data_IF_170527109432
#
_entry.id   IF_170527109432
#
_cell.length_a   1.000
_cell.length_b   1.000
_cell.length_c   1.000
_cell.angle_alpha   90.00
_cell.angle_beta   90.00
_cell.angle_gamma   90.00
#
_symmetry.space_group_name_H-M   'P 1'
#
loop_
_entity.id
_entity.type
_entity.pdbx_description
1 polymer ?
#
# COMPACT_ATOMS: atom_id res chain seq x y z
N UNK A 1 -6.41 -14.98 -18.14
CA UNK A 1 -6.13 -15.50 -17.09
C UNK A 1 -6.13 -14.10 -15.77
N UNK A 2 -5.91 -12.71 -15.76
CA UNK A 2 -5.67 -12.02 -15.27
C UNK A 2 -6.93 -10.48 -15.62
N UNK A 3 -7.60 -11.65 -16.91
CA UNK A 3 -8.54 -10.68 -17.16
C UNK A 3 -9.67 -9.89 -16.61
N UNK A 4 -9.95 -10.75 -14.86
CA UNK A 4 -10.83 -10.10 -14.17
C UNK A 4 -10.03 -9.87 -13.21
N UNK A 5 -8.66 -9.47 -12.91
CA UNK A 5 -7.71 -8.72 -12.04
C UNK A 5 -7.96 -6.98 -12.22
N UNK A 6 -8.69 -6.19 -11.32
CA UNK A 6 -8.78 -5.03 -11.12
C UNK A 6 -7.27 -4.21 -11.20
N UNK A 7 -6.07 -5.09 -10.52
CA UNK A 7 -5.27 -4.32 -10.92
C UNK A 7 -4.01 -4.59 -11.90
N UNK A 8 -4.57 -5.62 -12.64
CA UNK A 8 -4.21 -5.71 -13.93
C UNK A 8 -4.73 -5.11 -15.05
N UNK A 9 -5.80 -4.81 -14.65
CA UNK A 9 -6.31 -3.76 -15.52
C UNK A 9 -6.67 -2.20 -15.36
N UNK A 10 -6.48 -1.59 -14.84
CA UNK A 10 -6.25 -0.55 -14.18
C UNK A 10 -6.22 0.90 -15.31
N UNK A 11 -7.46 1.31 -14.82
CA UNK A 11 -7.28 3.28 -16.35
C UNK A 11 -6.50 3.78 -15.83
N UNK A 12 -5.76 4.03 -16.74
CA UNK A 12 -4.30 5.00 -17.06
C UNK A 12 -4.21 6.26 -15.36
N UNK A 13 -5.98 6.47 -16.03
CA UNK A 13 -5.86 8.17 -15.28
C UNK A 13 -5.83 7.65 -14.06
N UNK A 14 -5.80 6.66 -13.44
CA UNK A 14 -5.75 6.28 -11.75
C UNK A 14 -4.57 6.23 -11.16
N UNK A 15 -3.52 5.55 -12.82
CA UNK A 15 -1.76 5.54 -12.50
C UNK A 15 -1.55 7.30 -12.30
N UNK A 16 -0.39 7.30 -10.66
CA UNK A 16 0.04 8.72 -10.59
C UNK A 16 1.25 8.43 -10.33
N UNK A 17 1.80 7.58 -10.26
CA UNK A 17 3.52 7.04 -10.20
C UNK A 17 3.34 6.17 -11.31
N UNK A 18 4.64 5.64 -11.89
CA UNK A 18 4.59 4.46 -12.80
C UNK A 18 6.30 4.67 -12.73
N UNK A 19 6.57 2.99 -12.46
CA UNK A 19 8.59 3.19 -12.63
C UNK A 19 8.25 1.72 -13.97
N UNK A 20 9.38 0.96 -14.09
CA UNK A 20 9.88 0.09 -15.00
C UNK A 20 8.61 -0.99 -15.08
N UNK A 21 8.93 -1.63 -13.32
CA UNK A 21 7.85 -2.49 -13.13
C UNK A 21 6.80 -2.92 -12.19
N UNK A 22 6.87 -1.67 -11.60
CA UNK A 22 5.68 -0.81 -10.76
C UNK A 22 4.56 -0.08 -11.23
N UNK A 23 3.59 0.52 -10.46
CA UNK A 23 3.09 2.06 -10.24
C UNK A 23 2.40 2.15 -9.21
N UNK A 24 1.38 3.01 -9.16
CA UNK A 24 0.96 3.43 -7.48
C UNK A 24 -0.40 4.55 -8.01
N UNK A 25 -1.54 3.91 -7.43
CA UNK A 25 -3.09 4.24 -7.28
C UNK A 25 -3.27 4.92 -6.39
N UNK A 26 -4.34 6.03 -5.99
CA UNK A 26 -5.11 6.48 -4.87
C UNK A 26 -5.74 5.08 -4.78
N UNK A 27 -5.81 4.69 -2.84
CA UNK A 27 -6.76 3.55 -3.01
C UNK A 27 -8.21 3.43 -2.99
N UNK A 28 -9.18 3.30 -3.74
CA UNK A 28 -10.59 3.76 -4.17
C UNK A 28 -11.41 3.82 -2.54
N UNK A 29 -11.30 3.21 -1.62
CA UNK A 29 -11.26 3.09 -0.44
C UNK A 29 -10.75 3.58 0.65
N UNK A 30 -10.34 5.03 0.50
CA UNK A 30 -9.32 5.57 1.42
C UNK A 30 -9.04 5.74 2.84
N UNK A 31 -8.25 5.04 3.80
CA UNK A 31 -8.60 5.40 5.27
C UNK A 31 -8.08 6.64 5.82
N UNK A 32 -7.51 7.28 4.81
CA UNK A 32 -6.87 9.13 4.60
C UNK A 32 -6.19 9.78 3.88
N UNK A 33 -6.64 10.36 3.62
CA UNK A 33 -6.55 11.38 2.46
C UNK A 33 -4.92 11.35 1.79
N UNK A 34 -4.94 10.55 0.48
CA UNK A 34 -3.83 10.27 -0.27
C UNK A 34 -3.09 8.74 0.20
N UNK A 35 -3.87 7.94 1.19
CA UNK A 35 -3.76 6.50 0.58
C UNK A 35 -3.44 5.83 -0.47
N UNK A 36 -2.37 5.39 -0.78
CA UNK A 36 -2.21 5.09 -2.00
C UNK A 36 -1.32 3.44 -1.93
N UNK A 37 -1.48 2.89 -2.93
CA UNK A 37 -1.69 1.38 -3.21
C UNK A 37 -0.08 1.42 -4.00
N UNK A 38 1.12 1.13 -3.58
CA UNK A 38 2.29 0.57 -4.42
C UNK A 38 1.52 -0.91 -5.23
N UNK A 39 1.58 -1.07 -6.73
CA UNK A 39 1.08 -2.43 -7.05
C UNK A 39 2.55 -2.79 -7.97
N UNK A 40 3.11 -4.00 -7.77
CA UNK A 40 4.05 -4.40 -9.04
C UNK A 40 2.99 -5.05 -10.19
N UNK A 41 3.78 -4.30 -11.44
CA UNK A 41 3.23 -4.83 -12.58
C UNK A 41 2.73 -6.26 -12.92
N UNK A 42 3.53 -7.05 -12.57
CA UNK A 42 3.58 -8.23 -12.79
C UNK A 42 2.49 -8.79 -11.60
N UNK A 43 1.78 -10.10 -12.03
CA UNK A 43 1.23 -10.67 -11.38
C UNK A 43 1.11 -11.76 -11.07
N UNK A 44 1.43 -11.63 -9.34
CA UNK A 44 1.87 -12.14 -8.45
C UNK A 44 1.02 -12.09 -7.26
N UNK A 45 0.55 -13.02 -6.02
CA UNK A 45 -0.48 -12.94 -5.53
C UNK A 45 0.67 -12.75 -3.97
N UNK A 46 1.65 -12.66 -4.26
CA UNK A 46 2.67 -12.05 -3.01
C UNK A 46 4.25 -11.31 -3.38
N UNK A 47 4.09 -10.09 -2.80
CA UNK A 47 5.30 -9.60 -3.25
C UNK A 47 6.77 -10.34 -2.95
N UNK A 48 6.51 -11.15 -2.26
CA UNK A 48 7.93 -12.31 -1.89
C UNK A 48 8.47 -13.33 -3.24
N UNK A 49 7.27 -13.13 -4.27
CA UNK A 49 7.55 -13.82 -5.01
C UNK A 49 7.49 -13.50 -6.43
N UNK A 50 8.23 -11.95 -6.27
CA UNK A 50 8.81 -11.31 -7.19
C UNK A 50 10.12 -11.82 -7.29
N UNK A 51 10.71 -11.35 -8.26
CA UNK A 51 12.58 -11.33 -9.21
C UNK A 51 12.82 -10.48 -8.20
N UNK A 52 13.96 -10.55 -7.69
CA UNK A 52 14.74 -9.58 -6.43
C UNK A 52 15.15 -8.45 -7.16
N UNK A 53 14.91 -8.23 -8.80
CA UNK A 53 14.91 -6.53 -9.33
C UNK A 53 13.60 -6.40 -8.91
N UNK A 54 12.77 -6.98 -9.61
CA UNK A 54 11.70 -6.20 -9.40
C UNK A 54 10.73 -5.88 -7.99
N UNK A 55 11.36 -6.27 -7.20
CA UNK A 55 11.10 -6.27 -5.81
C UNK A 55 11.95 -5.36 -5.36
N UNK A 56 13.10 -4.79 -5.54
CA UNK A 56 14.01 -3.64 -5.19
C UNK A 56 13.48 -2.28 -6.04
N UNK A 57 12.57 -2.68 -7.16
CA UNK A 57 12.06 -1.28 -7.79
C UNK A 57 10.62 -1.24 -6.95
N UNK A 58 10.24 -2.49 -6.49
CA UNK A 58 8.60 -1.81 -6.44
C UNK A 58 9.02 -1.10 -4.77
N UNK A 59 10.36 -1.52 -4.38
CA UNK A 59 10.90 -1.02 -2.80
C UNK A 59 11.01 0.56 -3.00
N UNK A 60 11.64 1.18 -4.22
CA UNK A 60 12.32 2.43 -4.74
C UNK A 60 10.93 3.44 -4.73
N UNK A 61 10.00 2.94 -5.19
CA UNK A 61 8.94 3.30 -5.61
C UNK A 61 7.71 3.53 -4.50
N UNK A 62 7.83 2.33 -3.93
CA UNK A 62 7.17 3.11 -2.25
C UNK A 62 7.95 4.32 -1.58
N UNK A 63 9.06 4.41 -1.54
CA UNK A 63 10.05 5.48 -0.97
C UNK A 63 10.02 6.26 -1.38
N UNK A 64 9.82 7.22 -3.27
CA UNK A 64 9.12 7.80 -3.53
C UNK A 64 8.11 8.19 -3.05
N UNK A 65 7.12 7.57 -3.36
CA UNK A 65 5.55 7.31 -3.39
C UNK A 65 5.75 8.24 -1.47
N UNK A 66 6.28 7.82 -0.55
CA UNK A 66 6.00 8.28 0.75
C UNK A 66 6.32 9.62 0.57
N UNK A 67 7.67 10.15 -0.15
CA UNK A 67 7.86 11.63 -0.05
C UNK A 67 7.35 12.10 -0.77
N UNK A 68 6.67 11.61 -1.58
CA UNK A 68 5.67 12.95 -2.37
C UNK A 68 4.60 13.05 -1.71
N UNK A 69 3.54 11.57 -0.69
CA UNK A 69 2.52 12.48 -0.18
C UNK A 69 2.92 12.83 0.91
N UNK A 70 3.90 12.68 1.76
CA UNK A 70 4.03 13.47 2.67
C UNK A 70 4.45 15.37 2.17
N UNK A 71 4.51 15.65 1.57
CA UNK A 71 4.44 17.26 0.61
C UNK A 71 3.72 17.40 0.49
N UNK A 72 2.55 16.71 -0.37
CA UNK A 72 1.30 16.87 -0.98
C UNK A 72 0.43 16.78 -0.29
N UNK A 73 0.30 15.95 0.93
CA UNK A 73 -1.05 15.92 2.05
C UNK A 73 -0.45 16.23 3.21
N UNK A 74 0.90 16.80 3.30
CA UNK A 74 1.17 17.46 4.50
C UNK A 74 1.23 16.55 5.93
N UNK A 75 1.55 14.93 5.86
CA UNK A 75 1.55 13.94 6.24
C UNK A 75 2.74 14.12 7.15
N UNK A 76 2.18 13.80 8.58
CA UNK A 76 3.22 13.39 10.02
C UNK A 76 3.89 12.30 9.97
N UNK A 77 3.33 11.40 9.26
CA UNK A 77 3.98 9.89 9.78
C UNK A 77 2.82 8.95 9.02
N UNK A 78 3.41 7.86 8.80
CA UNK A 78 3.18 6.70 7.74
C UNK A 78 2.59 4.89 8.10
N UNK A 79 1.44 4.90 8.32
CA UNK A 79 1.87 3.29 7.85
C UNK A 79 1.77 2.94 6.93
N UNK A 80 2.77 1.74 6.53
CA UNK A 80 3.03 1.20 5.40
C UNK A 80 2.85 -0.11 5.54
N UNK A 81 2.16 -0.73 4.75
CA UNK A 81 2.50 -2.23 5.10
C UNK A 81 1.42 -3.05 3.87
N UNK A 82 1.60 -4.60 3.89
CA UNK A 82 1.19 -5.21 2.78
C UNK A 82 0.45 -6.72 3.57
N UNK A 83 -0.75 -7.16 3.03
CA UNK A 83 -1.63 -8.07 3.88
C UNK A 83 -1.28 -9.08 2.87
N UNK A 84 -0.74 -10.42 3.08
CA UNK A 84 0.23 -11.79 2.31
C UNK A 84 -0.71 -12.60 2.89
N UNK A 85 -1.52 -12.89 1.76
CA UNK A 85 -2.10 -13.78 1.83
C UNK A 85 -3.56 -13.71 2.54
N UNK A 86 -4.90 -14.74 2.50
CA UNK A 86 -5.96 -14.58 2.53
C UNK A 86 -6.13 -14.37 4.16
N UNK A 87 -5.51 -15.25 4.99
CA UNK A 87 -5.72 -15.51 6.61
C UNK A 87 -4.89 -13.99 7.03
N UNK A 88 -4.32 -13.10 5.89
CA UNK A 88 -3.70 -12.00 6.70
C UNK A 88 -4.44 -11.09 6.16
N UNK A 89 -6.25 -11.22 4.84
CA UNK A 89 -6.92 -10.36 4.78
C UNK A 89 -6.81 -9.63 3.55
N UNK A 90 -6.10 -10.27 2.54
CA UNK A 90 -5.52 -9.74 1.63
C UNK A 90 -6.89 -10.29 0.62
N UNK A 91 -7.61 -9.33 0.02
CA UNK A 91 -8.62 -9.26 -0.71
C UNK A 91 -8.74 -9.44 -2.57
N UNK A 92 -7.83 -8.74 -3.20
CA UNK A 92 -7.21 -8.64 -4.08
C UNK A 92 -6.29 -9.43 -4.61
N UNK A 93 -6.56 -10.68 -5.25
CA UNK A 93 -5.25 -11.53 -5.29
C UNK A 93 -4.24 -10.94 -6.02
N UNK A 94 -3.57 -9.65 -5.97
CA UNK A 94 -2.55 -9.70 -6.76
C UNK A 94 -1.73 -8.45 -5.63
N UNK A 95 -0.92 -8.66 -5.54
CA UNK A 95 0.28 -7.84 -4.43
C UNK A 95 -0.04 -6.54 -4.29
N UNK A 96 0.09 -5.87 -3.19
CA UNK A 96 0.02 -4.75 -3.17
C UNK A 96 0.54 -4.16 -2.04
N UNK A 97 1.24 -3.00 -1.74
CA UNK A 97 1.71 -2.24 -0.65
C UNK A 97 1.23 -1.35 -0.16
N UNK A 98 0.17 -0.83 0.83
CA UNK A 98 -0.32 0.27 1.06
C UNK A 98 0.58 0.91 1.84
N UNK A 99 0.41 2.38 1.50
CA UNK A 99 1.39 3.76 1.76
C UNK A 99 -0.11 4.47 2.57
N UNK A 100 -0.15 4.52 4.01
CA UNK A 100 -1.18 5.65 4.51
C UNK A 100 -0.75 6.64 5.05
N UNK A 101 -0.74 7.76 4.67
CA UNK A 101 -0.73 9.34 5.25
C UNK A 101 -1.04 8.86 6.69
N UNK A 102 -0.69 9.53 7.84
CA UNK A 102 -0.85 10.08 9.04
C UNK A 102 -0.95 11.27 9.48
N UNK A 103 -1.54 11.70 10.38
CA UNK A 103 -1.77 13.61 10.92
C UNK A 103 -2.12 13.11 12.24
N UNK A 104 -1.47 14.15 13.18
CA UNK A 104 -1.55 14.23 14.64
C UNK A 104 -3.01 14.54 14.54
N UNK A 105 -3.62 13.80 15.32
CA UNK A 105 -5.31 13.96 16.03
C UNK A 105 -6.02 13.61 14.47
N UNK A 106 -5.33 12.40 14.11
CA UNK A 106 -5.95 12.03 12.79
C UNK A 106 -6.78 10.61 13.62
N UNK A 107 -6.49 10.02 14.44
CA UNK A 107 -7.43 9.53 15.80
C UNK A 107 -6.68 9.82 17.22
N UNK A 108 -8.05 9.69 17.91
CA UNK A 108 -7.74 10.19 19.28
C UNK A 108 -6.25 9.44 19.94
N UNK A 109 -6.32 8.49 19.95
CA UNK A 109 -4.84 7.31 20.13
C UNK A 109 -3.91 6.37 18.81
N UNK A 110 -3.11 6.78 18.22
CA UNK A 110 -2.86 5.82 17.24
C UNK A 110 -1.59 4.71 17.65
N UNK A 111 -1.46 4.47 18.89
CA UNK A 111 -0.47 3.74 19.89
C UNK A 111 -1.01 2.51 19.17
N UNK A 112 0.36 1.65 18.98
CA UNK A 112 -0.03 0.29 18.13
C UNK A 112 0.02 0.11 16.96
N UNK A 113 -0.52 1.22 16.21
CA UNK A 113 -0.23 0.99 14.76
C UNK A 113 -1.15 -0.29 13.96
N UNK A 114 0.07 -0.89 13.53
CA UNK A 114 -0.29 -2.12 12.72
C UNK A 114 -0.84 -3.28 13.77
N UNK A 115 -0.77 -3.58 15.02
CA UNK A 115 -1.14 -4.10 16.10
C UNK A 115 -2.62 -4.36 16.23
N UNK A 116 -3.43 -3.39 15.51
CA UNK A 116 -4.71 -3.59 15.68
C UNK A 116 -5.35 -4.44 14.74
N UNK A 117 -4.68 -5.28 13.88
CA UNK A 117 -5.21 -6.17 12.90
C UNK A 117 -5.80 -7.47 14.04
N UNK A 118 -5.45 -7.45 15.14
CA UNK A 118 -5.68 -8.42 16.47
C UNK A 118 -6.20 -7.46 17.83
N UNK A 119 -7.84 -6.67 17.34
CA UNK A 119 -7.75 -5.52 18.58
C UNK A 119 -7.45 -6.20 20.10
N UNK A 120 -7.75 -7.20 20.31
CA UNK A 120 -8.02 -8.03 21.52
C UNK A 120 -6.48 -7.78 21.97
N UNK A 121 -5.23 -7.96 21.11
CA UNK A 121 -3.88 -7.71 21.67
C UNK A 121 -2.95 -6.39 21.08
N UNK A 122 -4.02 -5.36 20.98
CA UNK A 122 -3.05 -4.57 20.59
C UNK A 122 -2.58 -3.71 21.26
N UNK A 123 -3.36 -3.60 22.11
CA UNK A 123 -3.16 -2.74 23.63
C UNK A 123 -1.73 -3.63 24.62
N UNK A 124 -0.52 -2.57 24.75
CA UNK A 124 0.58 -3.33 25.57
C UNK A 124 1.09 -2.58 26.59
N UNK A 125 0.54 -1.75 26.59
CA UNK A 125 0.55 -0.22 27.65
C UNK A 125 -0.36 0.00 28.50
#
# INVERSE_FOLDING_TARGET
MEAQCPFCNLPKERVWLESKDSLAILDGFPLTDGHTLVIPKRHVLSVFELPQEQLNDLSAVVTKVRKILKAKYQADAFNVGVNDGLAAGQTVAHAHIHVIPRRKGDLPDPRGGIRWIIPQKAKYW
#
